data_IF_111421579666
#
_entry.id   IF_111421579666
#
_cell.length_a   1.000
_cell.length_b   1.000
_cell.length_c   1.000
_cell.angle_alpha   90.00
_cell.angle_beta   90.00
_cell.angle_gamma   90.00
#
_symmetry.space_group_name_H-M   'P 1'
#
loop_
_entity.id
_entity.type
_entity.pdbx_description
1 polymer ?
#
# COMPACT_ATOMS: atom_id res chain seq x y z
N UNK A 1 9.84 3.42 10.16
CA UNK A 1 8.71 4.19 10.47
C UNK A 1 8.37 5.77 9.59
N UNK A 2 9.77 6.52 9.21
CA UNK A 2 9.23 7.47 8.77
C UNK A 2 9.47 7.27 6.97
N UNK A 3 9.57 6.39 6.08
CA UNK A 3 9.67 6.20 5.25
C UNK A 3 7.87 5.46 5.40
N UNK A 4 7.50 4.74 6.04
CA UNK A 4 5.83 4.10 5.89
C UNK A 4 5.02 5.11 5.87
N UNK A 5 5.25 5.98 6.97
CA UNK A 5 4.54 7.63 7.33
C UNK A 5 4.68 8.41 5.78
N UNK A 6 5.89 8.53 5.68
CA UNK A 6 5.69 8.89 3.96
C UNK A 6 5.00 8.43 3.03
N UNK A 7 4.53 6.86 3.09
CA UNK A 7 3.96 6.47 2.23
C UNK A 7 2.31 6.79 2.22
N UNK A 8 2.60 6.71 3.46
CA UNK A 8 0.59 7.05 4.36
C UNK A 8 0.37 8.32 3.90
N UNK A 9 1.32 9.55 3.79
CA UNK A 9 1.06 10.98 3.39
C UNK A 9 0.87 10.91 1.91
N UNK A 10 1.35 10.37 1.46
CA UNK A 10 1.09 10.27 -0.32
C UNK A 10 0.14 9.80 -0.45
N UNK A 11 -0.41 8.93 0.09
CA UNK A 11 -1.51 7.94 -0.17
C UNK A 11 -3.08 8.43 0.25
N UNK A 12 -3.01 9.21 1.55
CA UNK A 12 -4.09 10.63 1.90
C UNK A 12 -4.10 11.16 0.62
N UNK A 13 -3.07 11.91 0.33
CA UNK A 13 -3.33 13.00 -0.84
C UNK A 13 -3.87 12.33 -2.05
N UNK A 14 -3.26 11.46 -2.84
CA UNK A 14 -4.08 10.84 -3.76
C UNK A 14 -5.72 10.39 -3.52
N UNK A 15 -5.65 10.25 -2.41
CA UNK A 15 -7.11 9.25 -1.87
C UNK A 15 -7.92 10.61 -2.60
N UNK A 16 -7.56 12.17 -2.09
CA UNK A 16 -8.28 13.06 -1.61
C UNK A 16 -8.87 13.34 -3.06
N UNK A 17 -7.90 12.99 -4.23
CA UNK A 17 -8.04 12.84 -5.79
C UNK A 17 -9.16 12.06 -6.26
N UNK A 18 -9.00 10.86 -5.26
CA UNK A 18 -10.33 10.16 -5.57
C UNK A 18 -11.63 10.62 -5.52
N UNK A 19 -11.39 11.51 -3.70
CA UNK A 19 -13.23 12.41 -3.47
C UNK A 19 -13.45 13.44 -4.47
N UNK A 20 -11.83 13.91 -5.01
CA UNK A 20 -12.48 15.28 -5.56
C UNK A 20 -13.19 14.73 -6.80
N UNK A 21 -12.74 13.56 -7.73
CA UNK A 21 -13.37 12.87 -8.73
C UNK A 21 -14.97 12.74 -8.31
N UNK A 22 -15.02 11.77 -7.15
CA UNK A 22 -16.78 11.93 -6.80
C UNK A 22 -17.34 13.57 -6.26
N UNK A 23 -16.88 14.39 -5.94
CA UNK A 23 -17.72 15.79 -5.52
C UNK A 23 -17.65 16.64 -6.63
N UNK A 24 -17.02 16.50 -8.12
CA UNK A 24 -17.38 17.19 -8.96
C UNK A 24 -18.64 16.70 -10.02
N UNK A 25 -18.55 15.20 -9.97
CA UNK A 25 -19.62 14.21 -10.34
C UNK A 25 -20.60 14.54 -9.97
N UNK A 26 -21.04 14.80 -7.93
CA UNK A 26 -22.01 14.88 -7.53
C UNK A 26 -22.06 16.57 -7.26
N UNK A 27 -21.83 17.52 -7.13
CA UNK A 27 -21.40 18.43 -6.86
C UNK A 27 -22.40 19.52 -7.26
N UNK A 28 -23.35 19.89 -6.77
CA UNK A 28 -24.84 20.77 -7.36
C UNK A 28 -24.18 22.20 -8.30
N UNK A 29 -23.17 22.75 -7.76
CA UNK A 29 -22.64 23.76 -8.13
C UNK A 29 -21.12 23.52 -9.15
N UNK A 30 -21.08 22.27 -9.23
CA UNK A 30 -19.74 21.97 -10.35
C UNK A 30 -21.16 21.35 -11.94
N UNK A 31 -22.11 20.96 -11.31
CA UNK A 31 -23.46 20.67 -12.28
C UNK A 31 -23.94 21.49 -13.10
N UNK A 32 -24.01 22.64 -12.33
CA UNK A 32 -24.10 23.86 -12.89
C UNK A 32 -23.42 24.95 -13.56
N UNK A 33 -21.98 24.55 -13.27
CA UNK A 33 -21.02 25.68 -13.54
C UNK A 33 -20.51 25.06 -15.06
N UNK A 34 -20.29 23.37 -14.89
CA UNK A 34 -19.54 22.82 -16.56
C UNK A 34 -20.90 22.27 -17.24
N UNK A 35 -20.18 22.19 -18.69
CA UNK A 35 -21.07 21.15 -19.38
C UNK A 35 -20.44 19.94 -18.73
N UNK A 36 -21.89 18.63 -19.17
CA UNK A 36 -21.59 17.44 -18.31
C UNK A 36 -20.34 16.85 -19.37
N UNK A 37 -19.66 17.07 -20.34
CA UNK A 37 -18.42 16.70 -21.45
C UNK A 37 -16.96 16.66 -20.37
N UNK A 38 -17.27 17.97 -19.92
CA UNK A 38 -16.07 18.60 -19.33
C UNK A 38 -16.18 18.00 -17.39
N UNK A 39 -17.41 18.02 -17.14
CA UNK A 39 -17.31 17.57 -15.59
C UNK A 39 -16.46 15.81 -15.51
N UNK A 40 -16.95 15.16 -16.61
CA UNK A 40 -16.80 13.90 -17.06
C UNK A 40 -15.17 14.37 -17.35
N UNK A 41 -14.57 14.87 -17.91
CA UNK A 41 -13.17 14.90 -18.04
C UNK A 41 -12.74 14.97 -16.86
N UNK A 42 -12.76 15.92 -16.57
CA UNK A 42 -12.39 16.71 -15.18
C UNK A 42 -12.00 15.63 -14.08
N UNK A 43 -12.99 14.60 -13.84
CA UNK A 43 -13.26 13.36 -12.54
C UNK A 43 -12.43 12.77 -13.33
N UNK A 44 -12.68 11.98 -14.38
CA UNK A 44 -11.45 11.01 -15.19
C UNK A 44 -9.88 11.19 -14.93
N UNK A 45 -9.74 13.03 -14.83
CA UNK A 45 -7.93 13.49 -15.03
C UNK A 45 -8.05 13.60 -13.05
N UNK A 46 -8.93 13.73 -12.48
CA UNK A 46 -8.52 13.12 -11.14
C UNK A 46 -8.69 11.90 -10.10
N UNK A 47 -9.06 10.93 -10.92
CA UNK A 47 -8.81 9.45 -10.91
C UNK A 47 -7.98 9.20 -11.64
N UNK A 48 -7.09 9.80 -13.21
CA UNK A 48 -6.07 9.32 -13.18
C UNK A 48 -4.60 10.04 -11.96
N UNK A 49 -4.94 10.94 -11.43
CA UNK A 49 -3.92 11.45 -10.38
C UNK A 49 -3.76 10.93 -9.34
N UNK A 50 -5.26 9.99 -9.01
CA UNK A 50 -5.25 8.87 -7.85
C UNK A 50 -4.66 7.67 -8.21
N UNK A 51 -4.95 7.36 -9.54
CA UNK A 51 -3.93 6.47 -9.70
C UNK A 51 -2.54 6.06 -9.79
N UNK A 52 -2.16 7.13 -10.25
CA UNK A 52 -0.20 8.06 -9.99
C UNK A 52 0.21 7.85 -8.71
N UNK A 53 -0.91 8.56 -8.07
CA UNK A 53 -0.38 8.85 -6.74
C UNK A 53 -0.15 7.53 -5.80
N UNK A 54 -1.29 6.41 -6.23
CA UNK A 54 -1.10 5.25 -5.19
C UNK A 54 0.14 4.44 -5.45
N UNK A 55 0.35 4.74 -7.08
CA UNK A 55 1.56 4.06 -8.05
C UNK A 55 3.07 4.52 -7.31
N UNK A 56 3.42 5.77 -6.68
CA UNK A 56 4.08 6.31 -6.13
C UNK A 56 4.22 5.40 -4.65
N UNK A 57 2.70 5.89 -3.96
CA UNK A 57 3.12 5.01 -2.77
C UNK A 57 4.01 3.83 -2.58
N UNK A 58 3.82 2.75 -3.93
CA UNK A 58 4.40 1.46 -3.65
C UNK A 58 6.08 1.37 -3.45
N UNK A 59 6.83 2.81 -3.83
CA UNK A 59 7.74 2.89 -3.12
C UNK A 59 8.10 3.34 -2.00
N UNK A 60 8.05 4.10 -1.19
CA UNK A 60 7.95 4.31 0.50
C UNK A 60 7.72 3.36 0.86
N UNK A 61 6.68 2.53 0.67
CA UNK A 61 6.70 1.03 1.50
C UNK A 61 7.39 -0.13 1.15
N UNK A 62 7.32 0.05 -0.06
CA UNK A 62 8.76 -0.98 -0.39
C UNK A 62 9.59 -0.83 -0.03
N UNK A 63 10.65 0.52 0.09
CA UNK A 63 11.40 0.89 0.90
C UNK A 63 11.36 -0.09 1.87
N UNK A 64 10.40 0.40 3.00
CA UNK A 64 10.35 0.30 4.54
C UNK A 64 10.19 -1.41 4.61
N UNK A 65 9.77 -2.35 4.04
CA UNK A 65 9.92 -3.72 3.90
C UNK A 65 11.20 -4.08 4.11
N UNK A 66 12.04 -3.66 3.58
CA UNK A 66 13.34 -4.17 3.50
C UNK A 66 13.94 -3.85 4.97
N UNK A 67 14.05 -3.02 6.34
CA UNK A 67 14.51 -2.55 6.91
C UNK A 67 13.12 -3.70 8.04
N UNK A 68 12.39 -3.51 7.71
CA UNK A 68 11.39 -4.70 8.19
C UNK A 68 11.80 -5.88 8.46
N UNK A 69 11.88 -6.58 7.26
CA UNK A 69 12.36 -8.30 6.92
C UNK A 69 13.36 -8.38 7.87
N UNK A 70 14.68 -7.33 7.51
CA UNK A 70 15.96 -7.99 8.17
C UNK A 70 15.86 -7.96 9.54
N UNK A 71 15.28 -6.85 10.13
CA UNK A 71 14.79 -6.92 11.41
C UNK A 71 14.26 -8.34 11.54
N UNK A 72 13.01 -8.78 11.59
CA UNK A 72 12.32 -9.96 11.60
C UNK A 72 13.15 -11.48 11.40
N UNK A 73 14.28 -10.89 10.46
CA UNK A 73 15.70 -11.87 10.26
C UNK A 73 15.98 -12.01 11.26
N UNK A 74 16.47 -10.93 11.72
CA UNK A 74 17.77 -10.94 12.74
C UNK A 74 17.05 -11.16 14.21
N UNK A 75 15.92 -10.96 14.11
CA UNK A 75 15.66 -10.85 15.99
C UNK A 75 15.24 -11.52 16.58
N UNK A 76 15.25 -12.97 15.64
CA UNK A 76 14.85 -14.48 16.23
C UNK A 76 13.19 -14.00 16.82
N UNK A 77 12.79 -13.60 17.23
CA UNK A 77 11.21 -12.75 18.03
C UNK A 77 10.54 -13.71 16.90
N UNK A 78 10.41 -13.49 15.63
CA UNK A 78 9.23 -14.08 14.45
C UNK A 78 9.90 -15.06 13.66
N UNK A 79 9.49 -16.01 12.92
CA UNK A 79 10.17 -16.81 11.62
C UNK A 79 10.75 -16.22 11.09
N UNK A 80 12.26 -16.94 10.58
CA UNK A 80 12.81 -16.00 9.55
C UNK A 80 12.32 -15.89 7.96
N UNK A 81 11.46 -16.93 7.97
CA UNK A 81 10.45 -17.56 6.88
C UNK A 81 9.82 -15.94 6.44
N UNK A 82 9.33 -15.14 7.18
CA UNK A 82 8.23 -14.16 7.11
C UNK A 82 9.04 -12.96 7.22
N UNK A 83 10.39 -12.90 7.49
CA UNK A 83 11.57 -12.08 7.11
C UNK A 83 11.55 -12.19 5.71
N UNK A 84 11.95 -13.33 5.30
CA UNK A 84 12.59 -13.16 3.68
C UNK A 84 11.42 -13.06 2.41
N UNK A 85 10.02 -13.38 3.37
CA UNK A 85 8.44 -13.02 2.97
C UNK A 85 8.40 -11.59 2.59
N UNK A 86 8.72 -10.86 3.83
CA UNK A 86 9.02 -9.56 3.72
C UNK A 86 9.72 -8.39 2.85
N UNK A 87 10.97 -9.21 2.56
CA UNK A 87 11.96 -8.65 1.73
C UNK A 87 11.22 -9.17 0.62
N UNK A 88 11.01 -10.39 -0.11
CA UNK A 88 10.44 -10.88 -1.72
C UNK A 88 9.32 -9.74 -1.87
N UNK A 89 8.32 -9.24 -0.70
CA UNK A 89 7.21 -8.27 -0.84
C UNK A 89 8.03 -7.03 -1.52
N UNK A 90 8.67 -6.49 -0.28
CA UNK A 90 9.57 -4.99 -1.11
C UNK A 90 9.66 -5.30 -2.62
N UNK A 91 10.51 -6.35 -2.74
CA UNK A 91 11.08 -6.43 -4.34
C UNK A 91 9.80 -6.43 -5.40
N UNK A 92 8.74 -7.21 -4.86
CA UNK A 92 7.35 -6.94 -6.06
C UNK A 92 6.96 -6.12 -5.81
N UNK A 93 6.46 -5.12 -5.15
CA UNK A 93 6.07 -3.62 -5.09
C UNK A 93 7.14 -3.16 -5.41
N UNK A 94 9.12 -2.91 -6.23
CA UNK A 94 9.55 -2.13 -6.98
C UNK A 94 9.21 -2.65 -8.20
N UNK A 95 9.24 -4.36 -8.86
CA UNK A 95 8.70 -4.48 -9.90
C UNK A 95 7.59 -4.33 -10.21
N UNK A 96 6.34 -4.04 -9.43
CA UNK A 96 5.03 -2.83 -9.69
C UNK A 96 5.50 -1.81 -9.78
N UNK A 97 6.26 -1.11 -9.57
CA UNK A 97 6.41 0.35 -10.15
C UNK A 97 7.23 0.32 -11.42
N UNK A 98 7.91 -0.63 -11.56
CA UNK A 98 9.09 -0.70 -12.80
C UNK A 98 7.71 -0.89 -14.21
N UNK A 99 7.00 -2.04 -14.13
CA UNK A 99 6.13 -2.44 -14.96
C UNK A 99 4.86 -1.31 -15.00
N UNK A 100 4.75 -0.65 -14.30
CA UNK A 100 3.76 0.11 -14.66
C UNK A 100 4.22 1.61 -14.85
N UNK A 101 6.03 1.72 -15.28
CA UNK A 101 6.25 3.05 -15.77
C UNK A 101 6.93 2.79 -17.35
N UNK A 102 7.70 1.17 -17.38
CA UNK A 102 7.91 0.88 -18.75
C UNK A 102 7.05 -0.39 -19.30
N UNK A 103 6.65 -0.90 -18.66
CA UNK A 103 5.24 -1.52 -19.52
C UNK A 103 3.98 -2.12 -19.02
N UNK A 104 3.14 -0.86 -19.30
CA UNK A 104 1.90 -0.67 -18.28
C UNK A 104 0.71 -1.99 -19.02
N UNK A 105 1.23 -2.24 -20.44
CA UNK A 105 0.50 -2.79 -20.95
C UNK A 105 0.54 -4.73 -20.57
N UNK A 106 1.31 -4.63 -19.70
CA UNK A 106 1.85 -6.14 -19.05
C UNK A 106 1.60 -6.34 -17.87
N UNK A 107 0.32 -6.25 -17.41
CA UNK A 107 -0.21 -6.45 -16.07
C UNK A 107 -0.17 -7.79 -15.80
N UNK A 108 0.28 -8.96 -16.63
CA UNK A 108 0.53 -10.28 -16.45
C UNK A 108 1.34 -10.41 -14.81
N UNK A 109 2.31 -10.03 -14.71
CA UNK A 109 3.84 -9.92 -13.74
C UNK A 109 3.16 -9.05 -12.70
N UNK A 110 2.10 -8.39 -12.54
CA UNK A 110 1.59 -7.58 -11.14
C UNK A 110 0.77 -8.74 -10.18
N UNK A 111 -0.06 -9.95 -11.02
CA UNK A 111 -0.59 -10.31 -10.49
C UNK A 111 0.27 -11.58 -9.42
N UNK A 112 1.59 -12.28 -9.54
CA UNK A 112 2.24 -13.18 -9.18
C UNK A 112 2.97 -12.28 -7.38
N UNK A 113 3.33 -10.73 -8.09
CA UNK A 113 3.43 -10.27 -6.95
C UNK A 113 2.67 -9.65 -5.78
N UNK A 114 1.53 -9.33 -6.21
CA UNK A 114 0.19 -9.11 -5.58
C UNK A 114 -0.02 -10.87 -4.84
N UNK A 115 -0.01 -11.51 -5.06
CA UNK A 115 -0.26 -12.79 -4.23
C UNK A 115 1.09 -12.67 -3.21
N UNK A 116 1.99 -12.76 -3.43
CA UNK A 116 3.36 -13.06 -2.68
C UNK A 116 3.40 -11.67 -1.96
N UNK A 117 2.77 -10.54 -1.95
CA UNK A 117 2.67 -9.47 -0.83
C UNK A 117 1.40 -9.67 0.01
N UNK A 118 0.45 -10.11 -0.93
CA UNK A 118 -0.70 -10.58 0.28
C UNK A 118 -0.52 -11.88 1.12
N UNK A 119 0.44 -13.19 1.27
CA UNK A 119 1.06 -13.85 1.56
C UNK A 119 1.59 -13.64 2.76
N UNK A 120 2.51 -12.45 2.54
CA UNK A 120 3.75 -11.78 3.48
C UNK A 120 2.98 -11.21 4.59
N UNK A 121 1.84 -10.26 4.21
CA UNK A 121 1.42 -9.35 4.90
C UNK A 121 0.13 -10.30 6.21
N UNK A 122 -0.11 -11.03 5.23
CA UNK A 122 -1.64 -12.18 6.09
C UNK A 122 -0.73 -12.89 6.81
N UNK A 123 0.60 -13.34 6.61
CA UNK A 123 1.22 -14.12 7.86
C UNK A 123 1.91 -13.50 8.55
N UNK A 124 2.37 -12.36 8.12
CA UNK A 124 2.70 -11.53 9.44
C UNK A 124 1.54 -11.13 10.61
N UNK A 125 0.51 -10.39 10.07
CA UNK A 125 -0.77 -10.01 11.00
C UNK A 125 -1.22 -11.42 11.50
N UNK A 126 -1.04 -12.66 11.13
CA UNK A 126 -2.04 -13.81 11.83
C UNK A 126 -0.94 -14.00 12.90
N UNK A 127 0.41 -14.38 12.61
CA UNK A 127 1.31 -14.68 13.81
C UNK A 127 1.58 -13.78 14.83
N UNK A 128 1.27 -12.13 14.28
CA UNK A 128 1.34 -11.17 15.49
C UNK A 128 0.49 -11.04 16.37
N UNK A 129 -1.00 -11.57 15.60
CA UNK A 129 -1.91 -11.79 16.14
C UNK A 129 -2.35 -12.98 17.34
N UNK A 130 -1.49 -14.27 16.90
CA UNK A 130 -1.20 -15.25 17.97
C UNK A 130 -0.38 -15.21 18.95
N UNK A 131 0.54 -14.42 18.72
CA UNK A 131 1.24 -13.93 19.70
C UNK A 131 1.09 -12.53 20.39
N UNK A 132 0.20 -12.03 20.22
CA UNK A 132 -0.05 -10.80 21.08
C UNK A 132 -0.79 -11.42 22.06
N UNK A 133 -1.99 -12.67 21.65
CA UNK A 133 -2.67 -13.36 22.48
C UNK A 133 -2.33 -14.04 23.88
N UNK A 134 -0.76 -14.49 23.62
CA UNK A 134 -0.23 -14.45 25.07
C UNK A 134 0.59 -13.31 25.63
N UNK A 135 -0.48 -12.96 26.50
CA UNK A 135 -0.33 -11.72 27.68
C UNK A 135 0.62 -12.74 28.96
N UNK A 136 1.73 -12.22 28.91
CA UNK A 136 2.43 -12.57 30.16
C UNK A 136 1.99 -12.50 31.39
N UNK A 137 0.96 -13.09 31.74
CA UNK A 137 0.76 -13.31 33.06
C UNK A 137 1.63 -13.54 34.17
N UNK A 138 2.10 -11.94 34.33
CA UNK A 138 2.86 -11.94 35.42
C UNK A 138 2.05 -12.36 36.66
N UNK A 139 2.38 -13.52 36.98
CA UNK A 139 1.96 -14.06 38.39
C UNK A 139 2.77 -13.84 39.26
N UNK A 140 2.74 -12.59 39.96
CA UNK A 140 3.71 -12.62 40.79
C UNK A 140 3.16 -13.27 41.96
N UNK A 141 4.43 -14.37 42.35
CA UNK A 141 3.62 -14.55 43.50
C UNK A 141 4.32 -13.47 44.91
N UNK A 142 3.39 -13.27 45.80
CA UNK A 142 4.31 -12.68 46.71
C UNK A 142 3.57 -13.71 47.83
#
# INVERSE_FOLDING_TARGET
MLFNVAGFAVWLFSSLCLFGSLVILNGTEAIKAFQPDQLQALAVFFFGLYKTGVFITQVPFGVWLFPLGYLVYKSGFLPKILGMLLIADGICQFIYVCQRLILPDLSVIAYPCMVISFIAEVSLALWLSIKAIKPQLLVNPE
#
